data_IF_524227938004
#
_entry.id   IF_524227938004
#
_cell.length_a   1.000
_cell.length_b   1.000
_cell.length_c   1.000
_cell.angle_alpha   90.00
_cell.angle_beta   90.00
_cell.angle_gamma   90.00
#
_symmetry.space_group_name_H-M   'P 1'
#
loop_
_entity.id
_entity.type
_entity.pdbx_description
1 polymer ?
#
# COMPACT_ATOMS: atom_id res chain seq x y z
N UNK A 1 -15.61 30.83 16.53
CA UNK A 1 -15.50 30.54 14.63
C UNK A 1 -14.48 29.19 14.70
N UNK A 2 -14.87 28.30 14.51
CA UNK A 2 -13.59 26.88 14.04
C UNK A 2 -14.33 27.16 12.61
N UNK A 3 -13.68 27.45 11.66
CA UNK A 3 -13.55 27.14 10.06
C UNK A 3 -13.18 25.39 9.92
N UNK A 4 -13.92 24.38 9.28
CA UNK A 4 -13.91 23.39 9.53
C UNK A 4 -12.82 23.07 7.92
N UNK A 5 -11.75 22.33 8.09
CA UNK A 5 -11.44 21.75 6.59
C UNK A 5 -12.42 20.66 6.06
N UNK A 6 -12.96 21.57 4.99
CA UNK A 6 -13.54 20.79 4.32
C UNK A 6 -13.35 20.89 2.48
N UNK A 7 -13.19 19.39 2.20
CA UNK A 7 -13.22 18.53 1.02
C UNK A 7 -13.39 19.45 -0.17
N UNK A 8 -12.40 18.37 -0.87
CA UNK A 8 -12.59 18.85 -2.57
C UNK A 8 -13.80 17.71 -3.09
N UNK A 9 -15.01 18.22 -3.05
CA UNK A 9 -15.92 18.04 -4.54
C UNK A 9 -15.63 17.47 -5.44
N UNK A 10 -16.36 15.88 -5.21
CA UNK A 10 -15.99 15.04 -6.59
C UNK A 10 -17.37 14.46 -6.51
N UNK A 11 -17.71 13.94 -7.38
CA UNK A 11 -19.26 13.44 -7.40
C UNK A 11 -18.89 11.76 -7.45
N UNK A 12 -19.93 11.88 -6.44
CA UNK A 12 -21.10 10.47 -6.43
C UNK A 12 -20.20 8.97 -7.03
N UNK A 13 -20.36 8.13 -6.50
CA UNK A 13 -20.52 6.79 -6.25
C UNK A 13 -20.71 5.97 -4.80
N UNK A 14 -22.31 5.63 -5.15
CA UNK A 14 -22.24 3.97 -4.20
C UNK A 14 -21.97 3.17 -4.61
N UNK A 15 -21.68 2.30 -3.76
CA UNK A 15 -22.16 0.83 -3.91
C UNK A 15 -22.48 0.38 -2.55
N UNK A 16 -24.29 -0.59 -2.65
CA UNK A 16 -24.78 -1.24 -1.71
C UNK A 16 -23.93 -2.74 -1.79
N UNK A 17 -23.41 -2.56 -0.28
CA UNK A 17 -23.44 -4.00 -0.08
C UNK A 17 -24.29 -5.28 0.02
N UNK A 18 -23.73 -6.62 0.15
CA UNK A 18 -23.80 -7.52 0.73
C UNK A 18 -23.19 -8.03 1.58
N UNK A 19 -22.88 -8.88 2.59
CA UNK A 19 -22.07 -9.82 3.11
C UNK A 19 -22.50 -11.40 2.85
N UNK A 20 -21.70 -12.52 2.50
CA UNK A 20 -21.76 -13.59 3.71
C UNK A 20 -20.48 -14.40 3.68
N UNK A 21 -20.34 -14.95 5.43
CA UNK A 21 -19.61 -15.77 5.42
C UNK A 21 -19.82 -17.07 5.53
N UNK A 22 -18.72 -18.36 5.11
CA UNK A 22 -18.75 -19.71 5.86
C UNK A 22 -17.45 -19.77 6.04
N UNK A 23 -16.92 -20.23 7.13
CA UNK A 23 -15.54 -20.98 7.80
C UNK A 23 -15.96 -22.57 7.92
N UNK A 24 -14.82 -23.24 7.27
CA UNK A 24 -15.45 -25.01 7.52
C UNK A 24 -13.73 -25.68 7.59
N UNK A 25 -13.65 -26.01 8.77
CA UNK A 25 -12.19 -26.61 9.22
C UNK A 25 -12.20 -27.95 8.89
N UNK A 26 -11.65 -28.57 8.00
CA UNK A 26 -11.42 -30.11 7.89
C UNK A 26 -10.18 -30.76 8.30
N UNK A 27 -9.75 -31.03 9.17
CA UNK A 27 -8.96 -32.05 9.90
C UNK A 27 -8.76 -33.48 8.75
N UNK A 28 -7.03 -33.66 8.63
CA UNK A 28 -6.89 -35.18 8.79
C UNK A 28 -5.36 -35.32 9.01
N UNK A 29 -5.67 -36.69 9.91
CA UNK A 29 -3.72 -37.41 9.87
C UNK A 29 -3.57 -37.90 8.98
N UNK A 30 -1.91 -38.65 8.31
CA UNK A 30 -1.40 -40.03 8.37
C UNK A 30 -0.25 -40.04 7.86
N UNK A 31 0.21 -41.21 8.16
CA UNK A 31 1.55 -41.55 8.81
C UNK A 31 3.18 -41.86 7.53
N UNK A 32 3.62 -41.80 8.82
CA UNK A 32 5.49 -42.25 8.29
C UNK A 32 5.22 -43.83 7.50
N UNK A 33 6.52 -43.64 7.05
CA UNK A 33 7.37 -45.26 6.84
C UNK A 33 8.62 -44.67 5.74
N UNK A 34 9.97 -44.91 6.43
CA UNK A 34 11.19 -44.93 5.93
C UNK A 34 11.64 -45.86 4.46
N UNK A 35 12.21 -45.46 3.92
CA UNK A 35 12.97 -46.58 2.90
C UNK A 35 14.82 -45.77 2.36
N UNK A 36 15.72 -46.21 2.89
CA UNK A 36 16.99 -46.36 2.62
C UNK A 36 16.99 -46.68 0.75
N UNK A 37 17.59 -46.42 0.35
CA UNK A 37 18.82 -47.21 -0.57
C UNK A 37 19.93 -46.68 -1.06
N UNK A 38 20.73 -47.44 -1.10
CA UNK A 38 22.32 -46.92 -1.76
C UNK A 38 22.37 -46.54 -3.24
N UNK A 39 22.71 -45.14 -3.44
CA UNK A 39 23.21 -45.14 -4.71
C UNK A 39 24.50 -45.09 -5.06
N UNK A 40 24.82 -46.01 -6.48
CA UNK A 40 26.44 -45.98 -6.68
C UNK A 40 27.01 -44.76 -7.40
N UNK A 41 27.88 -44.71 -7.29
CA UNK A 41 28.85 -43.78 -7.54
C UNK A 41 29.05 -43.55 -9.27
N UNK A 42 28.57 -42.49 -9.94
CA UNK A 42 28.73 -42.56 -10.98
C UNK A 42 29.84 -41.17 -11.48
N UNK A 43 30.86 -41.85 -11.87
CA UNK A 43 31.88 -40.62 -11.98
C UNK A 43 31.04 -40.14 -13.46
N UNK A 44 30.67 -39.07 -13.36
CA UNK A 44 29.87 -37.65 -14.40
C UNK A 44 31.50 -36.76 -15.02
N UNK A 45 31.77 -37.09 -16.10
CA UNK A 45 32.63 -35.98 -16.95
C UNK A 45 32.09 -34.86 -16.95
N UNK A 46 32.77 -34.16 -16.48
CA UNK A 46 32.70 -32.27 -16.07
C UNK A 46 32.56 -31.71 -17.51
N UNK A 47 30.99 -32.01 -18.07
CA UNK A 47 31.05 -30.82 -19.03
C UNK A 47 30.56 -29.38 -18.28
N UNK A 48 31.57 -28.58 -18.35
CA UNK A 48 31.37 -27.19 -18.51
C UNK A 48 30.12 -26.46 -18.83
N UNK A 49 29.28 -26.31 -17.57
CA UNK A 49 27.78 -25.44 -17.86
C UNK A 49 28.71 -24.48 -18.34
N UNK A 50 27.82 -23.92 -19.84
CA UNK A 50 27.82 -23.06 -20.55
C UNK A 50 27.44 -22.24 -19.82
N UNK A 51 27.92 -20.76 -19.53
CA UNK A 51 27.81 -19.89 -18.75
C UNK A 51 26.16 -18.93 -19.85
N UNK A 52 25.18 -19.28 -18.67
CA UNK A 52 24.20 -18.41 -19.13
C UNK A 52 24.46 -17.18 -18.86
N UNK A 53 24.94 -16.39 -19.75
CA UNK A 53 24.76 -14.59 -19.57
C UNK A 53 23.43 -14.44 -18.64
N UNK A 54 23.63 -13.48 -17.85
CA UNK A 54 22.25 -13.23 -16.76
C UNK A 54 21.29 -12.49 -18.02
N UNK A 55 20.32 -13.12 -18.28
CA UNK A 55 19.19 -12.31 -18.72
C UNK A 55 19.10 -10.80 -18.40
N UNK A 56 20.02 -9.93 -18.63
CA UNK A 56 19.33 -8.58 -18.73
C UNK A 56 18.36 -8.71 -20.00
N UNK A 57 17.21 -7.90 -19.51
CA UNK A 57 16.77 -7.56 -20.74
C UNK A 57 15.23 -7.41 -20.84
N UNK A 58 14.52 -8.22 -19.24
CA UNK A 58 12.96 -8.21 -19.18
C UNK A 58 12.82 -6.46 -18.71
N UNK A 59 11.98 -5.81 -19.58
CA UNK A 59 11.91 -4.07 -19.35
C UNK A 59 10.87 -4.47 -17.87
N UNK A 60 10.66 -3.20 -17.06
CA UNK A 60 9.56 -3.73 -16.10
C UNK A 60 8.38 -3.22 -16.56
N UNK A 61 7.48 -3.86 -16.30
CA UNK A 61 5.89 -3.92 -16.33
C UNK A 61 4.88 -3.42 -15.63
N UNK A 62 4.01 -2.89 -15.64
CA UNK A 62 3.08 -2.62 -14.86
C UNK A 62 2.22 -3.16 -13.96
N UNK A 63 2.16 -3.12 -12.73
CA UNK A 63 1.03 -4.43 -12.04
C UNK A 63 0.12 -3.87 -12.44
N UNK A 64 -0.20 -5.73 -12.42
CA UNK A 64 -2.34 -5.47 -12.64
C UNK A 64 -3.34 -5.36 -11.46
N UNK A 65 -4.18 -5.45 -11.93
CA UNK A 65 -5.07 -5.16 -10.63
C UNK A 65 -5.51 -6.28 -9.62
N UNK A 66 -5.20 -7.31 -10.02
CA UNK A 66 -5.31 -8.59 -8.80
C UNK A 66 -3.95 -8.62 -7.90
N UNK A 67 -3.44 -7.47 -8.25
CA UNK A 67 -2.29 -7.09 -6.91
C UNK A 67 -2.17 -5.81 -6.74
N UNK A 68 -3.05 -4.54 -6.85
CA UNK A 68 -3.38 -3.77 -6.88
C UNK A 68 -4.63 -3.50 -6.09
N UNK A 69 -4.18 -3.23 -4.73
CA UNK A 69 -5.56 -2.41 -3.98
C UNK A 69 -5.91 -0.92 -4.17
N UNK A 70 -6.41 -0.52 -3.52
CA UNK A 70 -7.00 1.22 -3.71
C UNK A 70 -6.27 1.36 -2.19
N UNK A 71 -5.35 2.72 -2.32
CA UNK A 71 -4.87 3.71 -0.68
C UNK A 71 -6.31 4.39 -0.35
N UNK A 72 -7.04 4.08 0.50
CA UNK A 72 -7.97 5.03 1.10
C UNK A 72 -7.72 5.96 2.32
N UNK A 73 -8.11 7.09 1.60
CA UNK A 73 -8.19 8.28 3.22
C UNK A 73 -9.52 8.02 3.91
N UNK A 74 -9.68 8.35 4.97
CA UNK A 74 -10.62 8.54 5.60
C UNK A 74 -11.14 10.07 6.40
N UNK A 75 -12.09 10.94 6.72
CA UNK A 75 -11.51 11.94 6.97
C UNK A 75 -13.02 11.90 8.67
N UNK A 76 -12.06 12.54 9.79
CA UNK A 76 -12.63 12.56 10.41
C UNK A 76 -13.28 14.24 11.03
N UNK A 77 -14.73 14.25 10.53
CA UNK A 77 -14.87 16.04 10.66
C UNK A 77 -14.82 16.88 12.31
N UNK A 78 -15.01 15.96 13.14
CA UNK A 78 -14.90 16.39 14.54
C UNK A 78 -13.58 16.85 15.24
N UNK A 79 -12.32 15.67 14.60
CA UNK A 79 -11.16 16.51 15.06
C UNK A 79 -10.17 16.57 14.16
N UNK A 80 -11.18 17.28 12.85
CA UNK A 80 -10.15 17.32 11.39
C UNK A 80 -8.77 17.07 11.33
N UNK A 81 -9.01 15.48 11.07
CA UNK A 81 -8.12 14.31 11.51
C UNK A 81 -8.15 13.23 9.61
N UNK A 82 -7.25 13.14 9.23
CA UNK A 82 -7.42 12.23 8.13
C UNK A 82 -6.48 11.18 8.53
N UNK A 83 -6.92 9.83 7.90
CA UNK A 83 -6.56 8.35 8.62
C UNK A 83 -6.66 7.64 7.04
N UNK A 84 -5.48 6.90 6.74
CA UNK A 84 -4.88 6.14 5.75
C UNK A 84 -4.85 4.54 5.34
N UNK A 85 -6.07 3.84 5.07
CA UNK A 85 -5.60 2.18 5.04
C UNK A 85 -5.88 2.30 3.38
N UNK A 86 -5.62 0.70 3.71
CA UNK A 86 -5.70 0.08 1.89
C UNK A 86 -6.59 -1.62 2.34
N UNK A 87 -6.37 -1.82 3.51
CA UNK A 87 -7.14 -3.54 4.15
C UNK A 87 -8.19 -2.87 5.20
N UNK A 88 -8.98 -4.10 5.13
CA UNK A 88 -9.68 -4.20 6.63
C UNK A 88 -9.83 -4.06 7.79
N UNK A 89 -8.12 -4.81 7.91
CA UNK A 89 -7.78 -5.10 9.69
C UNK A 89 -6.47 -3.67 9.68
N UNK A 90 -6.76 -2.52 8.89
CA UNK A 90 -6.06 -0.95 9.43
C UNK A 90 -7.22 -0.56 9.56
N UNK A 91 -8.04 -0.92 8.49
CA UNK A 91 -9.68 -0.17 9.04
C UNK A 91 -10.20 -0.54 10.05
N UNK A 92 -10.21 -1.51 10.41
CA UNK A 92 -10.74 -2.10 12.11
C UNK A 92 -10.09 -1.68 13.10
N UNK A 93 -8.45 -1.61 12.66
CA UNK A 93 -7.52 -0.81 13.91
C UNK A 93 -8.14 0.53 13.73
N UNK A 94 -8.11 1.38 13.10
CA UNK A 94 -8.84 2.81 12.82
C UNK A 94 -9.64 2.96 13.19
N UNK A 95 -11.06 2.42 13.30
CA UNK A 95 -11.91 2.43 13.96
C UNK A 95 -12.42 1.89 15.40
N UNK A 96 -11.39 1.39 15.69
CA UNK A 96 -11.18 0.69 17.29
C UNK A 96 -10.59 1.65 18.13
N UNK A 97 -9.39 2.41 17.41
CA UNK A 97 -8.08 3.13 18.21
C UNK A 97 -8.48 4.66 18.28
N UNK A 98 -9.70 4.64 17.38
CA UNK A 98 -10.14 6.60 17.00
C UNK A 98 -11.35 6.70 16.79
N UNK A 99 -12.29 7.45 17.74
CA UNK A 99 -13.18 7.91 17.68
C UNK A 99 -13.69 8.94 16.54
N UNK A 100 -14.87 8.65 15.47
CA UNK A 100 -15.27 9.75 14.70
C UNK A 100 -14.70 8.92 13.31
N UNK A 101 -13.84 8.08 13.02
CA UNK A 101 -13.69 7.55 11.35
C UNK A 101 -14.73 6.27 11.44
N UNK A 102 -15.68 6.41 11.89
CA UNK A 102 -16.86 5.25 11.07
C UNK A 102 -17.17 4.97 10.47
N UNK A 103 -17.09 3.98 9.63
CA UNK A 103 -17.04 3.81 8.09
C UNK A 103 -18.17 4.04 7.67
N UNK A 104 -19.46 4.38 8.35
CA UNK A 104 -20.74 5.22 8.19
C UNK A 104 -20.52 6.42 8.19
N UNK A 105 -19.70 7.30 9.18
CA UNK A 105 -19.55 8.74 9.32
C UNK A 105 -18.79 9.48 8.14
N UNK A 106 -17.37 8.58 8.05
CA UNK A 106 -16.08 8.89 7.61
C UNK A 106 -16.14 8.79 6.05
N UNK A 107 -16.48 9.57 5.30
CA UNK A 107 -16.25 9.69 3.90
C UNK A 107 -15.00 9.39 3.38
N UNK A 108 -14.73 7.90 2.76
CA UNK A 108 -13.37 7.63 2.25
C UNK A 108 -13.56 8.17 0.63
N UNK A 109 -12.09 8.58 0.51
CA UNK A 109 -11.83 8.58 -0.97
C UNK A 109 -10.63 7.91 -1.16
N UNK A 110 -9.90 7.62 -2.44
CA UNK A 110 -8.59 6.66 -2.51
C UNK A 110 -7.92 7.94 -3.21
N UNK A 111 -6.70 7.64 -3.06
CA UNK A 111 -5.33 8.38 -3.79
C UNK A 111 -5.06 7.84 -4.56
N UNK A 112 -4.92 6.75 -4.90
CA UNK A 112 -4.80 5.57 -6.01
C UNK A 112 -4.48 4.54 -5.63
N UNK A 113 -3.54 3.43 -5.97
CA UNK A 113 -3.20 2.01 -6.15
C UNK A 113 -1.67 1.85 -5.19
N UNK A 114 -1.60 0.92 -4.33
CA UNK A 114 -0.72 0.49 -3.92
C UNK A 114 -0.85 -1.11 -4.38
N UNK A 115 0.65 -1.45 -4.41
CA UNK A 115 0.74 -3.47 -4.56
C UNK A 115 0.39 -3.86 -2.84
N UNK A 116 -0.26 -4.62 -2.91
CA UNK A 116 -0.72 -5.47 -1.95
C UNK A 116 0.44 -5.83 -1.04
N UNK A 117 0.57 -6.16 0.03
CA UNK A 117 1.35 -6.84 1.35
C UNK A 117 1.31 -8.13 1.12
N UNK A 118 0.24 -8.81 0.86
CA UNK A 118 0.28 -10.33 1.19
C UNK A 118 0.82 -10.67 0.28
N UNK A 119 1.17 -12.29 0.66
CA UNK A 119 2.37 -13.25 -0.05
C UNK A 119 2.81 -13.20 -1.27
N UNK A 120 1.68 -12.83 -2.43
CA UNK A 120 1.54 -12.11 -3.72
C UNK A 120 1.84 -10.88 -4.10
N UNK A 121 1.82 -10.34 -3.72
CA UNK A 121 2.27 -8.92 -4.12
C UNK A 121 4.09 -8.52 -4.36
N UNK A 122 4.77 -8.82 -3.16
CA UNK A 122 6.34 -8.70 -3.28
C UNK A 122 6.99 -9.76 -4.30
N UNK A 123 6.38 -10.82 -4.20
CA UNK A 123 7.11 -12.04 -5.54
C UNK A 123 6.50 -11.52 -6.61
N UNK A 124 4.94 -11.08 -6.96
CA UNK A 124 4.82 -11.00 -8.50
C UNK A 124 5.62 -9.80 -8.67
N UNK A 125 5.89 -8.52 -8.20
CA UNK A 125 6.76 -7.50 -8.13
C UNK A 125 8.08 -7.35 -8.67
N UNK A 126 8.70 -8.77 -8.16
CA UNK A 126 10.15 -9.13 -8.40
C UNK A 126 10.02 -9.90 -9.70
N UNK A 127 9.21 -10.09 -10.40
CA UNK A 127 8.90 -11.06 -11.24
C UNK A 127 8.71 -9.78 -12.69
N UNK A 128 7.33 -9.01 -12.45
CA UNK A 128 7.11 -7.23 -13.25
C UNK A 128 8.48 -6.21 -13.51
N UNK A 129 9.15 -6.63 -12.28
CA UNK A 129 10.24 -5.11 -12.12
C UNK A 129 11.25 -5.27 -11.80
N UNK A 130 12.00 -6.54 -12.78
CA UNK A 130 13.74 -6.94 -12.20
C UNK A 130 14.66 -5.82 -12.50
N UNK A 131 14.14 -4.73 -12.88
CA UNK A 131 15.39 -3.14 -12.86
C UNK A 131 15.09 -2.52 -11.65
N UNK A 132 13.88 -2.49 -11.68
CA UNK A 132 13.63 -1.27 -10.18
C UNK A 132 12.61 -2.08 -8.88
N UNK A 133 12.81 -3.03 -8.80
CA UNK A 133 12.39 -3.77 -7.29
C UNK A 133 12.59 -2.96 -6.23
N UNK A 134 14.11 -2.97 -6.05
CA UNK A 134 14.85 -2.34 -4.85
C UNK A 134 14.16 -1.38 -4.54
N UNK A 135 13.68 -0.03 -5.55
CA UNK A 135 13.23 1.06 -5.14
C UNK A 135 11.41 0.86 -4.85
N UNK A 136 10.96 -0.37 -4.45
CA UNK A 136 9.83 -0.73 -3.91
C UNK A 136 10.24 -0.85 -2.27
N UNK A 137 9.00 -0.43 -2.12
CA UNK A 137 9.33 -0.32 -0.31
C UNK A 137 7.71 -0.46 0.37
N UNK A 138 7.69 -1.36 1.25
CA UNK A 138 6.43 -1.13 2.83
C UNK A 138 6.31 -0.08 3.19
N UNK A 139 4.64 1.02 2.57
CA UNK A 139 4.27 1.86 3.57
C UNK A 139 3.74 1.32 4.62
N UNK A 140 4.10 2.30 5.74
CA UNK A 140 3.13 2.26 7.00
C UNK A 140 2.72 3.49 7.00
N UNK A 141 1.38 3.90 7.80
CA UNK A 141 0.90 4.96 8.54
C UNK A 141 0.84 4.77 10.39
N UNK A 142 1.90 5.51 10.73
CA UNK A 142 2.22 5.65 12.22
C UNK A 142 1.24 6.31 12.71
N UNK A 143 0.53 6.39 13.86
CA UNK A 143 0.09 7.39 14.67
C UNK A 143 0.60 7.65 15.88
N UNK A 144 0.84 9.78 15.43
CA UNK A 144 2.23 10.38 16.37
C UNK A 144 1.08 11.57 16.55
N UNK A 145 1.63 11.98 17.92
CA UNK A 145 0.41 13.13 18.03
C UNK A 145 -0.77 13.14 17.52
N UNK A 146 -1.65 11.45 17.56
CA UNK A 146 -3.06 12.26 17.19
C UNK A 146 -3.19 12.19 15.84
N UNK A 147 -2.19 12.65 14.97
CA UNK A 147 -2.55 11.95 13.02
C UNK A 147 -1.77 10.95 12.66
N UNK A 148 -1.97 10.65 11.52
CA UNK A 148 -1.74 9.34 10.96
C UNK A 148 -0.23 9.82 9.69
N UNK A 149 1.00 9.61 10.21
CA UNK A 149 2.20 10.20 9.41
C UNK A 149 2.67 8.89 8.78
N UNK A 150 2.67 8.66 7.40
CA UNK A 150 3.94 7.86 6.68
C UNK A 150 4.98 7.44 7.65
N UNK A 151 5.26 6.01 6.91
CA UNK A 151 6.38 5.60 7.58
C UNK A 151 7.09 4.44 6.69
N UNK A 152 8.34 4.55 6.36
CA UNK A 152 8.69 3.07 5.76
C UNK A 152 9.77 2.23 6.50
N UNK A 153 8.91 2.25 7.61
CA UNK A 153 9.51 1.36 8.72
C UNK A 153 8.87 0.50 9.96
N UNK A 154 7.44 1.02 9.90
CA UNK A 154 6.83 0.45 10.91
C UNK A 154 5.71 0.98 10.98
N UNK A 155 4.16 0.63 11.25
CA UNK A 155 2.98 1.27 11.72
C UNK A 155 1.89 0.60 11.24
N UNK A 156 0.63 1.09 10.78
CA UNK A 156 -0.07 0.11 9.84
C UNK A 156 0.04 -0.13 8.85
N UNK A 157 0.28 -1.10 8.31
CA UNK A 157 0.56 -1.53 6.92
C UNK A 157 -0.47 -1.00 5.39
N UNK A 158 0.26 -0.55 4.95
CA UNK A 158 -0.73 0.17 3.74
C UNK A 158 -0.14 -0.41 2.38
N UNK A 159 0.61 -1.18 2.40
CA UNK A 159 0.84 -2.09 1.31
C UNK A 159 2.53 -1.72 0.39
N UNK A 160 2.38 -1.31 -0.64
CA UNK A 160 3.80 -1.43 -1.08
C UNK A 160 3.45 -0.44 -2.02
N UNK A 161 5.01 0.73 -2.37
CA UNK A 161 4.80 1.83 -3.11
C UNK A 161 6.20 2.25 -3.76
N UNK A 162 6.27 2.82 -4.82
CA UNK A 162 8.10 3.53 -5.04
C UNK A 162 8.03 4.83 -4.53
N UNK A 163 9.47 4.34 -4.18
CA UNK A 163 9.96 5.86 -3.94
C UNK A 163 10.34 6.82 -4.94
N UNK A 164 10.48 5.91 -6.58
CA UNK A 164 11.08 7.21 -7.57
C UNK A 164 9.45 6.71 -8.44
N UNK A 165 9.84 7.91 -9.45
CA UNK A 165 9.04 8.18 -10.53
C UNK A 165 9.20 6.97 -11.23
N UNK A 166 7.91 6.58 -12.29
CA UNK A 166 8.16 5.44 -13.09
C UNK A 166 8.74 3.63 -12.69
N UNK A 167 8.96 3.84 -11.56
CA UNK A 167 9.56 2.55 -10.80
C UNK A 167 8.06 1.79 -11.29
N UNK A 168 8.55 0.53 -12.11
CA UNK A 168 7.45 -0.34 -12.51
C UNK A 168 6.03 0.56 -12.70
N UNK A 169 6.11 1.32 -13.65
CA UNK A 169 4.64 2.07 -13.71
C UNK A 169 4.22 3.04 -12.44
N UNK A 170 4.91 3.20 -11.50
CA UNK A 170 3.84 4.17 -10.37
C UNK A 170 4.34 5.86 -10.73
N UNK A 171 3.01 6.41 -11.49
CA UNK A 171 3.28 7.86 -11.49
C UNK A 171 2.84 8.85 -10.88
N UNK A 172 1.83 8.45 -10.03
CA UNK A 172 1.01 9.43 -9.06
C UNK A 172 2.09 10.18 -7.98
N UNK A 173 2.36 11.43 -8.15
CA UNK A 173 3.36 11.34 -6.94
C UNK A 173 2.33 12.23 -5.59
N UNK A 174 2.88 11.36 -4.72
CA UNK A 174 2.12 12.04 -3.59
C UNK A 174 2.85 12.74 -2.24
N UNK A 175 2.65 13.65 -2.22
CA UNK A 175 3.14 15.10 -1.55
C UNK A 175 2.53 15.24 0.02
N UNK A 176 3.54 15.56 1.09
CA UNK A 176 2.70 15.47 2.56
C UNK A 176 2.06 17.14 2.23
N UNK A 177 1.11 17.36 3.38
CA UNK A 177 0.64 18.23 3.48
C UNK A 177 0.09 18.71 4.65
N UNK A 178 0.50 19.67 5.73
CA UNK A 178 -0.14 20.22 6.98
C UNK A 178 -1.44 21.24 6.72
N UNK A 179 -2.33 20.62 7.27
CA UNK A 179 -3.45 21.63 7.45
C UNK A 179 -3.38 22.96 8.18
N UNK A 180 -4.29 24.38 7.84
CA UNK A 180 -3.23 25.34 7.93
C UNK A 180 -4.54 24.88 9.91
N UNK A 181 -5.77 24.60 10.01
CA UNK A 181 -6.93 24.67 11.06
C UNK A 181 -6.29 23.34 11.89
N UNK A 182 -5.73 22.41 11.85
CA UNK A 182 -5.42 21.38 12.93
C UNK A 182 -4.29 20.87 12.70
N UNK A 183 -3.44 20.18 13.54
CA UNK A 183 -2.47 19.43 13.94
C UNK A 183 -2.20 18.34 12.79
N UNK A 184 -3.04 18.32 11.88
CA UNK A 184 -3.54 16.97 10.82
C UNK A 184 -2.39 17.37 9.56
N UNK A 185 -2.17 15.76 8.67
CA UNK A 185 -1.62 15.75 7.70
C UNK A 185 -2.62 15.14 6.35
N UNK A 186 -2.21 15.71 5.50
CA UNK A 186 -2.89 14.80 4.50
C UNK A 186 -2.22 14.69 3.23
N UNK A 187 -2.28 13.55 2.33
CA UNK A 187 -1.07 13.09 1.37
C UNK A 187 -2.36 13.39 -0.09
N UNK A 188 -1.82 13.47 -0.89
CA UNK A 188 -2.15 13.71 -2.27
C UNK A 188 -1.02 14.57 -3.17
N UNK A 189 -1.78 14.08 -4.69
CA UNK A 189 -0.79 14.95 -5.83
C UNK A 189 -0.90 16.34 -5.91
N UNK A 190 -2.13 17.01 -5.30
CA UNK A 190 -1.74 18.65 -5.29
C UNK A 190 -3.08 18.89 -4.71
N UNK A 191 -2.76 19.52 -3.64
CA UNK A 191 -4.03 20.67 -2.72
C UNK A 191 -3.96 21.87 -2.63
N UNK A 192 -2.79 22.48 -3.98
CA UNK A 192 -2.78 24.09 -3.76
C UNK A 192 -4.40 24.87 -4.23
N UNK A 193 -5.27 23.95 -4.81
CA UNK A 193 -6.45 24.38 -4.99
C UNK A 193 -7.23 25.08 -3.53
N UNK A 194 -6.66 23.73 -2.03
CA UNK A 194 -7.52 23.75 -1.55
C UNK A 194 -7.05 24.96 -0.49
N UNK A 195 -7.88 26.04 0.01
CA UNK A 195 -7.05 27.32 1.08
C UNK A 195 -6.79 26.65 2.33
N UNK A 196 -7.39 25.25 3.02
CA UNK A 196 -7.07 24.61 3.88
C UNK A 196 -5.51 24.09 4.13
N UNK A 197 -4.54 23.71 2.97
CA UNK A 197 -3.58 23.08 2.41
C UNK A 197 -2.39 24.13 1.28
N UNK A 198 -2.84 24.89 1.05
CA UNK A 198 -2.53 25.86 -0.19
C UNK A 198 -1.37 26.71 1.12
N UNK A 199 0.20 26.63 0.13
CA UNK A 199 1.19 26.85 0.11
C UNK A 199 1.97 26.20 1.58
N UNK A 200 0.82 25.03 2.26
CA UNK A 200 1.21 24.21 3.32
C UNK A 200 1.91 22.95 2.63
N UNK A 201 2.72 22.63 1.87
CA UNK A 201 3.47 21.47 1.22
C UNK A 201 4.33 21.51 2.08
N UNK A 202 5.05 20.20 2.59
CA UNK A 202 5.64 19.84 3.41
C UNK A 202 7.18 19.24 2.44
N UNK A 203 8.30 19.10 3.17
CA UNK A 203 9.28 18.32 1.99
C UNK A 203 9.66 19.08 1.34
N UNK A 204 9.45 20.54 0.72
CA UNK A 204 10.04 21.21 -0.33
C UNK A 204 9.04 21.13 -1.34
N UNK A 205 8.18 20.73 -1.03
CA UNK A 205 6.82 20.13 -2.53
C UNK A 205 7.19 18.96 -3.04
N UNK A 206 8.51 18.09 -2.79
CA UNK A 206 8.85 16.57 -3.53
C UNK A 206 7.73 15.70 -2.85
N UNK A 207 7.41 14.56 -3.42
CA UNK A 207 6.73 13.54 -3.40
C UNK A 207 7.44 12.92 -2.61
N UNK A 208 6.42 12.34 -1.23
CA UNK A 208 6.88 11.24 -0.40
C UNK A 208 7.07 9.72 -1.02
N UNK A 209 6.55 9.45 -1.91
CA UNK A 209 6.56 8.20 -2.38
C UNK A 209 5.75 8.44 -4.12
N UNK A 210 5.34 7.51 -4.78
CA UNK A 210 4.64 7.31 -5.71
C UNK A 210 3.66 5.87 -5.76
N UNK A 211 2.19 5.97 -6.43
CA UNK A 211 1.21 5.19 -6.62
C UNK A 211 0.94 4.73 -8.11
N UNK A 212 0.30 3.89 -8.19
CA UNK A 212 -0.36 3.77 -9.47
C UNK A 212 -1.25 3.87 -9.57
N UNK A 213 -2.34 3.91 -10.62
CA UNK A 213 -3.73 4.18 -11.17
C UNK A 213 -4.42 2.90 -10.55
#
# INVERSE_FOLDING_TARGET
>A
NTTICVRPVDSDFEPKGTSDASTKKSTTKKPNNNKTTNKKKTTAIVKKPNGKQPVKDKKDTNPTNDILIPLKYFYNWWHIRHAFCSNAACMQYINKNDVGFSPTFARASSLGRVVTHYSNGMKRMKELCPNSYNELTMLYFQKTGGRYVYSFKSGLVAGIVAKKKGVCGAHIPIKEYACRMSKDLMYAGNLEWNTFYKGLVRNGGKPVFYLWK
#
